data_IF_402339081804
#
_entry.id   IF_402339081804
#
_cell.length_a   1.000
_cell.length_b   1.000
_cell.length_c   1.000
_cell.angle_alpha   90.00
_cell.angle_beta   90.00
_cell.angle_gamma   90.00
#
_symmetry.space_group_name_H-M   'P 1'
#
loop_
_entity.id
_entity.type
_entity.pdbx_description
1 polymer ?
#
# COMPACT_ATOMS: atom_id res chain seq x y z
N UNK A 1 23.22 -46.80 5.37
CA UNK A 1 24.41 -46.76 4.86
C UNK A 1 24.76 -45.75 3.45
N UNK A 2 25.53 -44.46 3.56
CA UNK A 2 25.93 -43.55 2.62
C UNK A 2 26.50 -44.38 1.06
N UNK A 3 25.93 -44.24 -0.20
CA UNK A 3 26.65 -44.64 -1.19
C UNK A 3 27.42 -43.56 -1.80
N UNK A 4 27.28 -41.95 -1.37
CA UNK A 4 28.17 -40.98 -1.35
C UNK A 4 29.31 -41.40 -1.47
N UNK A 5 30.41 -40.54 -3.05
CA UNK A 5 31.90 -40.78 -2.46
C UNK A 5 32.34 -39.67 -2.21
N UNK A 6 31.37 -38.61 -1.92
CA UNK A 6 31.67 -37.32 -0.69
C UNK A 6 31.38 -37.18 0.05
N UNK A 7 31.69 -36.48 1.47
CA UNK A 7 31.23 -35.74 2.25
C UNK A 7 29.78 -35.09 2.43
N UNK A 8 28.43 -35.26 3.06
CA UNK A 8 27.43 -34.44 3.03
C UNK A 8 28.05 -32.85 3.43
N UNK A 9 27.85 -31.91 1.92
CA UNK A 9 27.95 -30.57 2.45
C UNK A 9 27.17 -29.37 2.99
N UNK A 10 25.55 -30.18 2.59
CA UNK A 10 24.49 -29.44 3.42
C UNK A 10 23.43 -30.59 3.25
N UNK A 11 23.00 -30.15 4.78
CA UNK A 11 21.71 -30.96 5.25
C UNK A 11 20.75 -30.89 4.49
N UNK A 12 20.03 -32.34 4.35
CA UNK A 12 18.52 -32.31 3.72
C UNK A 12 17.97 -31.39 3.98
N UNK A 13 17.22 -30.55 3.03
CA UNK A 13 16.02 -29.75 3.13
C UNK A 13 14.72 -30.32 3.76
N UNK A 14 14.66 -29.32 4.56
CA UNK A 14 13.34 -30.02 5.51
C UNK A 14 11.80 -29.95 4.50
N UNK A 15 11.00 -30.56 3.81
CA UNK A 15 10.47 -30.63 2.68
C UNK A 15 8.85 -29.71 3.33
N UNK A 16 8.54 -30.19 4.87
CA UNK A 16 7.50 -29.57 5.56
C UNK A 16 7.52 -28.22 6.15
N UNK A 17 8.84 -27.61 5.62
CA UNK A 17 9.49 -26.28 6.58
C UNK A 17 8.52 -25.33 6.09
N UNK A 18 7.75 -25.02 5.01
CA UNK A 18 6.90 -24.02 4.71
C UNK A 18 5.53 -23.55 5.01
N UNK A 19 5.13 -25.21 5.55
CA UNK A 19 3.94 -25.26 6.21
C UNK A 19 3.71 -25.15 7.45
N UNK A 20 5.25 -25.25 8.02
CA UNK A 20 5.09 -25.53 9.80
C UNK A 20 5.62 -23.57 9.81
N UNK A 21 6.40 -23.40 9.04
CA UNK A 21 6.69 -21.64 9.27
C UNK A 21 5.83 -20.77 9.10
N UNK A 22 4.89 -21.05 8.35
CA UNK A 22 3.76 -20.05 7.55
C UNK A 22 2.70 -20.72 8.87
N UNK A 23 2.70 -21.46 9.48
CA UNK A 23 1.48 -21.64 10.68
C UNK A 23 2.07 -21.16 12.02
N UNK A 24 3.29 -21.29 12.00
CA UNK A 24 3.67 -20.69 13.39
C UNK A 24 3.87 -18.89 13.22
N UNK A 25 4.60 -18.33 11.73
CA UNK A 25 4.03 -16.90 11.61
C UNK A 25 2.73 -16.61 11.67
N UNK A 26 1.46 -17.58 10.99
CA UNK A 26 0.04 -17.10 11.52
C UNK A 26 0.14 -17.20 12.96
N UNK A 27 0.51 -18.00 14.11
CA UNK A 27 0.33 -18.00 15.08
C UNK A 27 0.61 -16.45 15.69
N UNK A 28 2.17 -15.98 15.44
CA UNK A 28 2.87 -15.32 16.16
C UNK A 28 2.62 -14.16 15.63
N UNK A 29 2.47 -13.73 14.74
CA UNK A 29 1.81 -12.49 13.65
C UNK A 29 0.58 -11.95 13.23
N UNK A 30 0.40 -13.15 12.46
CA UNK A 30 -1.04 -13.18 11.85
C UNK A 30 -2.44 -12.80 12.05
N UNK A 31 -2.56 -13.55 13.52
CA UNK A 31 -3.49 -13.13 14.51
C UNK A 31 -3.84 -11.97 15.11
N UNK A 32 -2.50 -11.08 14.82
CA UNK A 32 -2.80 -9.96 15.82
C UNK A 32 -2.82 -9.39 14.81
N UNK A 33 -2.09 -9.29 13.43
CA UNK A 33 -2.08 -8.45 12.29
C UNK A 33 -3.62 -8.80 12.02
N UNK A 34 -4.60 -9.70 11.96
CA UNK A 34 -6.09 -9.67 12.06
C UNK A 34 -6.73 -9.22 13.26
N UNK A 35 -6.77 -8.92 14.15
CA UNK A 35 -7.24 -8.21 15.29
C UNK A 35 -6.99 -6.95 15.27
N UNK A 36 -5.65 -6.58 14.98
CA UNK A 36 -5.32 -4.95 14.84
C UNK A 36 -6.10 -4.49 13.32
N UNK A 37 -6.84 -5.09 12.25
CA UNK A 37 -7.20 -4.76 11.50
C UNK A 37 -9.11 -4.47 11.42
N UNK A 38 -9.17 -5.04 12.15
CA UNK A 38 -10.80 -5.33 12.73
C UNK A 38 -10.75 -3.83 13.91
N UNK A 39 -9.96 -3.81 14.80
CA UNK A 39 -10.10 -3.04 15.45
C UNK A 39 -9.86 -1.64 15.53
N UNK A 40 -10.58 -0.80 16.23
CA UNK A 40 -11.81 -0.08 17.03
C UNK A 40 -13.03 -0.60 16.21
N UNK A 41 -13.60 -1.42 16.53
CA UNK A 41 -14.91 -1.56 16.09
C UNK A 41 -16.19 -0.55 16.64
N UNK A 42 -16.21 0.93 15.79
CA UNK A 42 -17.23 1.57 16.73
C UNK A 42 -18.52 1.42 16.48
N UNK A 43 -19.46 1.64 17.29
CA UNK A 43 -20.84 2.17 17.02
C UNK A 43 -21.01 3.53 16.21
N UNK A 44 -22.43 3.21 15.26
CA UNK A 44 -22.47 4.68 14.49
C UNK A 44 -22.31 5.59 14.92
N UNK A 45 -23.15 5.76 16.39
CA UNK A 45 -23.11 7.27 16.99
C UNK A 45 -21.74 7.34 17.52
N UNK A 46 -20.52 6.73 17.34
CA UNK A 46 -19.11 6.98 17.78
C UNK A 46 -19.26 7.00 19.45
N UNK A 47 -20.42 6.37 20.28
CA UNK A 47 -20.21 6.33 21.67
C UNK A 47 -19.85 5.05 21.86
N UNK A 48 -19.86 4.18 21.46
CA UNK A 48 -19.56 2.62 22.12
C UNK A 48 -18.04 2.71 21.39
N UNK A 49 -16.98 1.71 21.49
CA UNK A 49 -15.67 0.99 21.27
C UNK A 49 -15.27 0.01 21.64
N UNK A 50 -15.39 -1.09 20.80
CA UNK A 50 -14.95 -2.26 20.83
C UNK A 50 -13.42 -2.72 20.53
N UNK A 51 -12.55 -3.01 21.63
CA UNK A 51 -11.14 -2.86 21.16
C UNK A 51 -10.58 -4.11 21.38
N UNK A 52 -9.88 -5.05 20.28
CA UNK A 52 -9.31 -6.18 20.25
C UNK A 52 -7.84 -5.91 20.92
N UNK A 53 -7.63 -6.36 22.76
CA UNK A 53 -6.27 -6.09 23.11
C UNK A 53 -5.43 -7.23 22.90
N UNK A 54 -5.33 -8.44 22.88
CA UNK A 54 -4.95 -9.81 23.39
C UNK A 54 -5.53 -11.10 23.17
N UNK A 55 -5.30 -12.03 22.84
CA UNK A 55 -5.87 -13.68 22.30
C UNK A 55 -4.67 -14.08 23.20
N UNK A 56 -5.06 -15.38 23.92
CA UNK A 56 -4.61 -16.61 24.19
C UNK A 56 -5.49 -17.77 23.68
N UNK A 57 -4.36 -18.60 23.19
CA UNK A 57 -4.31 -20.09 23.11
C UNK A 57 -3.40 -20.88 23.98
N UNK A 58 -3.74 -22.59 24.15
CA UNK A 58 -2.97 -22.99 25.09
C UNK A 58 -3.17 -24.52 23.81
N UNK A 59 -2.31 -25.11 23.26
CA UNK A 59 -2.28 -26.30 23.24
C UNK A 59 -2.80 -27.68 23.88
N UNK A 60 -2.52 -27.33 24.97
CA UNK A 60 -2.88 -28.18 25.94
C UNK A 60 -4.28 -28.12 26.45
N UNK A 61 -4.88 -27.08 26.34
CA UNK A 61 -6.51 -27.16 26.11
C UNK A 61 -7.44 -27.37 25.37
N UNK A 62 -6.24 -28.89 24.47
CA UNK A 62 -7.66 -28.85 23.49
C UNK A 62 -8.18 -30.80 24.00
N UNK A 63 -9.13 -30.74 23.71
CA UNK A 63 -9.98 -31.53 24.19
C UNK A 63 -10.06 -33.58 23.96
N UNK A 64 -8.84 -33.02 22.83
CA UNK A 64 -8.76 -34.74 22.34
C UNK A 64 -7.16 -34.80 22.17
N UNK A 65 -7.02 -35.99 22.26
CA UNK A 65 -5.35 -36.02 21.29
C UNK A 65 -5.55 -36.40 19.63
N UNK A 66 -5.14 -36.22 19.22
CA UNK A 66 -4.43 -36.35 17.45
C UNK A 66 -5.30 -37.94 17.09
N UNK A 67 -4.88 -38.99 18.26
CA UNK A 67 -5.36 -40.30 17.98
C UNK A 67 -6.56 -40.63 18.03
N UNK A 68 -7.48 -39.94 19.59
CA UNK A 68 -9.09 -39.81 19.83
C UNK A 68 -9.92 -39.12 18.70
N UNK A 69 -9.10 -37.34 18.20
CA UNK A 69 -9.71 -36.39 17.60
C UNK A 69 -9.93 -37.98 15.85
N UNK A 70 -8.62 -38.80 15.25
CA UNK A 70 -9.40 -39.46 14.00
C UNK A 70 -9.83 -40.50 14.64
N UNK A 71 -9.91 -41.39 15.46
CA UNK A 71 -11.33 -42.52 16.31
C UNK A 71 -12.31 -42.10 16.56
N UNK A 72 -12.63 -40.54 16.70
CA UNK A 72 -13.96 -39.99 16.90
C UNK A 72 -14.68 -39.04 15.84
N UNK A 73 -13.77 -39.14 14.82
CA UNK A 73 -14.32 -38.43 14.03
C UNK A 73 -14.41 -36.61 14.15
N UNK A 74 -13.74 -35.48 14.70
CA UNK A 74 -13.85 -34.96 15.46
C UNK A 74 -12.20 -33.45 15.09
N UNK A 75 -12.49 -32.80 15.24
CA UNK A 75 -11.42 -31.54 15.04
C UNK A 75 -9.89 -31.52 15.70
N UNK A 76 -9.07 -31.46 15.93
CA UNK A 76 -7.54 -31.23 16.10
C UNK A 76 -7.62 -29.87 16.65
N UNK A 77 -8.25 -29.48 17.84
CA UNK A 77 -7.87 -27.78 18.05
C UNK A 77 -8.09 -27.28 19.03
N UNK A 78 -7.49 -26.59 19.89
CA UNK A 78 -7.55 -25.63 20.77
C UNK A 78 -8.50 -24.23 20.87
N UNK A 79 -8.99 -23.87 22.33
CA UNK A 79 -10.04 -23.08 22.31
C UNK A 79 -8.90 -21.78 22.29
N UNK A 80 -9.64 -20.45 20.96
CA UNK A 80 -8.89 -19.47 21.05
C UNK A 80 -10.07 -18.16 22.02
N UNK A 81 -8.91 -17.75 22.77
CA UNK A 81 -9.59 -16.74 23.42
C UNK A 81 -9.06 -15.96 23.48
N UNK A 82 -9.56 -13.98 23.41
CA UNK A 82 -9.71 -12.88 23.11
C UNK A 82 -10.59 -12.06 23.88
N UNK A 83 -9.15 -11.24 24.63
CA UNK A 83 -9.83 -10.12 25.56
C UNK A 83 -9.63 -8.85 24.72
N UNK A 84 -11.36 -8.29 24.83
CA UNK A 84 -11.89 -6.86 24.44
C UNK A 84 -11.95 -6.33 25.72
N UNK A 85 -11.63 -5.54 25.34
CA UNK A 85 -12.49 -3.50 25.84
C UNK A 85 -13.75 -2.97 24.96
N UNK A 86 -14.29 -2.98 25.76
CA UNK A 86 -15.46 -1.94 25.69
C UNK A 86 -15.71 -0.69 26.24
N UNK A 87 -15.31 0.43 25.79
CA UNK A 87 -15.30 1.66 25.91
C UNK A 87 -16.08 2.38 25.84
N UNK A 88 -17.14 2.57 26.54
CA UNK A 88 -18.10 3.65 26.66
C UNK A 88 -17.88 5.18 26.93
N UNK A 89 -18.16 5.65 25.91
CA UNK A 89 -17.59 7.70 25.39
C UNK A 89 -18.18 8.16 26.56
N UNK A 90 -19.84 7.74 26.64
CA UNK A 90 -20.63 8.56 27.52
C UNK A 90 -20.40 8.69 28.85
N UNK A 91 -20.17 7.58 29.71
CA UNK A 91 -20.29 7.59 31.05
C UNK A 91 -18.12 6.86 31.56
N UNK A 92 -17.63 7.45 30.86
CA UNK A 92 -16.09 6.92 30.45
C UNK A 92 -15.85 5.31 31.25
N UNK A 93 -16.52 4.85 31.35
CA UNK A 93 -16.14 3.22 31.86
C UNK A 93 -15.86 2.78 30.53
N UNK A 94 -14.57 1.51 31.20
CA UNK A 94 -14.28 0.91 30.73
C UNK A 94 -14.80 -0.53 31.37
N UNK A 95 -14.93 -1.50 30.53
CA UNK A 95 -14.98 -2.88 30.73
C UNK A 95 -14.43 -3.78 30.07
N UNK A 96 -13.11 -4.86 30.62
CA UNK A 96 -12.25 -5.70 29.81
C UNK A 96 -12.99 -7.17 30.06
N UNK A 97 -13.09 -7.59 29.20
CA UNK A 97 -13.34 -9.10 29.54
C UNK A 97 -12.62 -10.33 28.16
N UNK A 98 -12.62 -11.28 29.03
CA UNK A 98 -12.23 -12.37 28.12
C UNK A 98 -13.02 -13.17 27.16
N UNK A 99 -13.23 -13.56 26.01
CA UNK A 99 -13.95 -13.97 25.34
C UNK A 99 -13.63 -15.26 24.57
N UNK A 100 -14.81 -16.29 24.52
CA UNK A 100 -14.29 -17.53 23.72
C UNK A 100 -14.60 -17.19 21.88
N UNK A 101 -13.85 -16.83 21.10
CA UNK A 101 -13.70 -17.10 19.93
C UNK A 101 -14.37 -18.17 18.74
N UNK A 102 -14.21 -19.09 19.68
CA UNK A 102 -13.86 -20.57 18.66
C UNK A 102 -12.89 -21.43 18.98
N UNK A 103 -12.93 -22.50 18.26
CA UNK A 103 -11.84 -23.54 18.41
C UNK A 103 -10.65 -23.48 17.16
N UNK A 104 -9.80 -23.01 17.57
CA UNK A 104 -8.01 -23.12 16.34
C UNK A 104 -8.21 -24.44 16.04
N UNK A 105 -7.54 -24.96 14.66
CA UNK A 105 -6.98 -25.82 14.53
C UNK A 105 -5.84 -25.76 14.80
N UNK A 106 -5.09 -26.91 14.97
CA UNK A 106 -3.72 -27.28 15.46
C UNK A 106 -3.45 -27.60 14.96
N UNK A 107 -1.86 -27.55 14.32
CA UNK A 107 -0.76 -28.21 13.46
C UNK A 107 -0.07 -29.04 14.19
N UNK A 108 -0.43 -31.06 13.31
CA UNK A 108 0.55 -31.68 14.01
C UNK A 108 2.24 -31.37 13.70
N UNK A 109 2.88 -32.31 14.77
CA UNK A 109 3.91 -32.35 14.37
C UNK A 109 4.92 -32.89 12.95
N UNK A 110 4.07 -33.64 12.08
CA UNK A 110 4.23 -33.37 10.19
C UNK A 110 3.39 -32.51 10.01
N UNK A 111 3.28 -31.50 10.01
CA UNK A 111 2.56 -30.34 9.37
C UNK A 111 1.23 -30.58 8.64
N UNK A 112 0.49 -31.23 9.05
CA UNK A 112 -0.98 -31.78 8.78
C UNK A 112 -1.89 -30.99 9.97
N UNK A 113 -3.44 -30.97 9.77
CA UNK A 113 -4.29 -31.02 10.55
C UNK A 113 -5.51 -31.95 10.31
N UNK A 114 -5.89 -32.50 11.50
CA UNK A 114 -6.82 -33.50 11.92
C UNK A 114 -8.31 -32.71 11.74
N UNK A 115 -9.15 -32.51 11.03
CA UNK A 115 -10.68 -32.13 10.76
C UNK A 115 -11.27 -32.95 10.33
N UNK A 116 -12.41 -33.14 11.18
CA UNK A 116 -13.28 -34.00 11.32
C UNK A 116 -12.76 -35.78 11.02
N UNK A 117 -11.90 -36.12 11.81
CA UNK A 117 -11.04 -37.47 11.70
C UNK A 117 -10.16 -37.56 10.46
N UNK A 118 -10.19 -36.56 9.67
CA UNK A 118 -9.36 -36.79 8.49
C UNK A 118 -8.49 -35.94 8.98
N UNK A 119 -7.04 -36.50 8.27
CA UNK A 119 -5.96 -35.97 8.58
C UNK A 119 -5.54 -34.89 6.42
N UNK A 120 -5.51 -33.69 7.05
CA UNK A 120 -5.49 -32.15 5.78
C UNK A 120 -4.24 -31.80 6.10
N UNK A 121 -3.76 -31.28 4.76
CA UNK A 121 -2.49 -30.74 4.68
C UNK A 121 -3.09 -29.43 3.24
N UNK A 122 -2.65 -28.09 4.02
CA UNK A 122 -2.80 -26.72 2.88
C UNK A 122 -2.09 -26.95 2.33
N UNK A 123 -1.98 -26.92 0.90
CA UNK A 123 -1.69 -26.79 -0.47
C UNK A 123 -1.14 -25.59 -0.37
N UNK A 124 -0.10 -25.27 -0.48
CA UNK A 124 0.63 -23.65 -1.12
C UNK A 124 0.09 -23.12 -2.38
N UNK A 125 -0.25 -22.53 -2.20
CA UNK A 125 -0.81 -21.70 -3.47
C UNK A 125 -0.06 -20.53 -4.24
N UNK A 126 -0.03 -20.15 -5.68
CA UNK A 126 0.51 -19.27 -5.86
C UNK A 126 -0.57 -18.64 -6.37
N UNK A 127 -0.34 -17.13 -6.12
CA UNK A 127 -1.20 -16.61 -6.28
C UNK A 127 -0.41 -15.29 -7.24
N UNK A 128 -1.21 -14.41 -8.10
CA UNK A 128 -0.36 -13.57 -8.67
C UNK A 128 -0.14 -11.87 -7.93
N UNK A 129 0.95 -11.84 -7.79
CA UNK A 129 2.08 -10.82 -7.31
C UNK A 129 0.73 -9.12 -7.07
N UNK A 130 0.85 -8.65 -6.23
CA UNK A 130 0.35 -6.91 -6.61
C UNK A 130 0.99 -6.51 -7.54
N UNK A 131 0.44 -5.64 -8.11
CA UNK A 131 1.17 -4.68 -9.50
C UNK A 131 0.26 -4.39 -10.64
N UNK A 132 1.31 -4.23 -11.68
CA UNK A 132 0.27 -3.62 -13.03
C UNK A 132 0.97 -4.99 -13.97
N UNK A 133 0.09 -5.31 -14.90
CA UNK A 133 0.46 -6.71 -15.79
C UNK A 133 -0.17 -5.92 -16.77
N UNK A 134 1.12 -5.73 -18.12
CA UNK A 134 0.69 -5.32 -19.60
C UNK A 134 0.60 -6.50 -20.59
N UNK A 135 -0.43 -6.42 -21.68
CA UNK A 135 -0.43 -7.24 -22.29
C UNK A 135 -0.47 -6.60 -23.85
N UNK A 136 -0.23 -7.05 -24.84
CA UNK A 136 -0.29 -6.24 -26.44
C UNK A 136 -1.12 -7.93 -26.92
N UNK A 137 -2.58 -7.56 -27.66
CA UNK A 137 -3.23 -8.18 -28.81
C UNK A 137 -3.13 -7.69 -30.02
N UNK A 138 -3.35 -8.45 -30.68
CA UNK A 138 -3.91 -7.89 -32.47
C UNK A 138 -5.22 -8.05 -32.90
N UNK A 139 -5.83 -6.95 -33.15
CA UNK A 139 -7.19 -7.22 -34.00
C UNK A 139 -7.23 -8.28 -35.12
N UNK A 140 -8.16 -8.30 -35.43
CA UNK A 140 -8.56 -9.01 -37.01
C UNK A 140 -7.50 -8.37 -38.18
N UNK A 141 -7.44 -6.87 -38.01
CA UNK A 141 -6.90 -6.17 -38.66
C UNK A 141 -5.35 -5.82 -38.98
N UNK A 142 -4.26 -6.75 -37.97
CA UNK A 142 -2.98 -6.63 -37.53
C UNK A 142 -3.04 -5.29 -36.54
N UNK A 143 -3.76 -4.21 -36.22
CA UNK A 143 -3.54 -3.41 -35.30
C UNK A 143 -2.98 -3.93 -33.51
N UNK A 144 -2.49 -3.33 -33.32
CA UNK A 144 -1.91 -3.44 -31.96
C UNK A 144 -2.75 -2.90 -31.16
N UNK A 145 -3.59 -3.68 -29.72
CA UNK A 145 -3.90 -3.27 -28.59
C UNK A 145 -3.55 -3.70 -27.71
N UNK A 146 -3.21 -2.58 -26.97
CA UNK A 146 -2.81 -2.81 -25.79
C UNK A 146 -3.91 -2.71 -24.17
N UNK A 147 -3.58 -3.49 -23.56
CA UNK A 147 -4.15 -4.09 -22.09
C UNK A 147 -3.62 -3.99 -20.85
N UNK A 148 -3.56 -3.19 -19.97
CA UNK A 148 -3.05 -3.68 -18.44
C UNK A 148 -4.12 -4.08 -17.42
N UNK A 149 -3.91 -4.88 -16.54
CA UNK A 149 -4.55 -4.93 -15.17
C UNK A 149 -3.80 -4.33 -14.14
N UNK A 150 -4.21 -3.83 -13.08
CA UNK A 150 -3.92 -3.12 -12.32
C UNK A 150 -4.47 -4.40 -10.76
N UNK A 151 -3.74 -5.32 -10.37
CA UNK A 151 -3.89 -6.01 -9.20
C UNK A 151 -3.41 -5.44 -7.69
N UNK A 152 -4.42 -5.03 -7.35
CA UNK A 152 -3.99 -4.39 -5.39
C UNK A 152 -3.56 -6.11 -5.15
N UNK A 153 -3.13 -5.97 -3.92
CA UNK A 153 -3.56 -6.74 -2.18
C UNK A 153 -4.20 -6.97 -2.28
N UNK A 154 -5.37 -6.14 -1.88
CA UNK A 154 -6.80 -6.31 -1.67
C UNK A 154 -7.37 -4.91 -2.49
N UNK A 155 -8.73 -5.56 -2.38
CA UNK A 155 -9.37 -4.72 -3.38
C UNK A 155 -10.31 -4.76 -4.79
N UNK A 156 -10.86 -3.94 -5.66
CA UNK A 156 -10.97 -4.02 -6.64
C UNK A 156 -10.08 -4.32 -8.17
N UNK A 157 -10.35 -4.96 -8.49
CA UNK A 157 -9.21 -5.06 -9.69
C UNK A 157 -9.74 -4.11 -10.72
N UNK A 158 -8.47 -3.16 -11.76
CA UNK A 158 -8.73 -2.28 -12.62
C UNK A 158 -7.86 -2.77 -14.08
N UNK A 159 -9.24 -3.51 -14.82
CA UNK A 159 -8.78 -3.85 -16.43
C UNK A 159 -8.38 -2.90 -17.26
N UNK A 160 -7.84 -2.22 -17.85
CA UNK A 160 -7.52 -0.72 -18.58
C UNK A 160 -7.46 -1.74 -20.20
N UNK A 161 -8.18 -1.38 -21.45
CA UNK A 161 -8.27 -1.84 -23.13
C UNK A 161 -8.28 -1.20 -23.48
N UNK A 162 -7.57 -0.90 -25.01
CA UNK A 162 -8.15 0.16 -26.00
C UNK A 162 -8.66 -0.35 -26.87
N UNK A 163 -9.90 -0.08 -27.60
CA UNK A 163 -10.41 -0.88 -28.50
C UNK A 163 -9.65 -0.33 -30.34
N UNK A 164 -10.18 -1.03 -31.11
CA UNK A 164 -10.08 -1.05 -32.36
C UNK A 164 -10.14 0.62 -32.89
N UNK A 165 -11.02 1.06 -32.62
CA UNK A 165 -11.03 2.55 -32.30
C UNK A 165 -10.47 3.47 -32.08
N UNK A 166 -9.57 3.05 -31.26
CA UNK A 166 -8.29 3.84 -30.08
C UNK A 166 -8.98 4.32 -28.77
N UNK A 167 -10.29 3.93 -28.89
CA UNK A 167 -10.99 4.42 -27.41
C UNK A 167 -10.40 3.19 -26.13
N UNK A 168 -9.90 4.37 -25.16
CA UNK A 168 -9.77 3.87 -24.23
C UNK A 168 -10.11 3.65 -22.75
N UNK A 169 -10.91 2.18 -22.68
CA UNK A 169 -11.70 1.49 -21.40
C UNK A 169 -11.33 1.07 -20.32
N UNK A 170 -12.23 1.09 -19.49
CA UNK A 170 -11.53 0.62 -18.15
C UNK A 170 -12.60 -0.38 -17.63
N UNK A 171 -12.56 -1.47 -16.83
CA UNK A 171 -13.60 -1.99 -16.34
C UNK A 171 -13.39 -2.56 -14.44
N UNK A 172 -14.36 -1.97 -13.52
CA UNK A 172 -13.63 -2.01 -12.38
C UNK A 172 -14.29 -3.14 -11.56
N UNK A 173 -13.54 -4.08 -11.26
CA UNK A 173 -13.60 -5.28 -10.98
C UNK A 173 -15.02 -6.13 -11.59
N UNK A 174 -14.58 -6.65 -12.83
CA UNK A 174 -15.53 -7.37 -13.50
C UNK A 174 -16.66 -6.83 -14.50
N UNK A 175 -17.01 -5.68 -13.81
CA UNK A 175 -17.98 -5.24 -14.81
C UNK A 175 -18.19 -4.65 -15.74
N UNK A 176 -19.13 -4.25 -16.60
CA UNK A 176 -19.10 -3.25 -17.77
C UNK A 176 -18.15 -2.40 -18.05
N UNK A 177 -17.54 -2.76 -19.27
CA UNK A 177 -16.81 -1.59 -19.56
C UNK A 177 -17.25 0.04 -19.79
N UNK A 178 -16.09 0.70 -18.91
CA UNK A 178 -16.56 2.60 -19.45
C UNK A 178 -15.28 3.06 -20.09
N UNK A 179 -15.69 4.47 -20.55
CA UNK A 179 -14.58 5.50 -21.02
C UNK A 179 -13.72 5.54 -19.81
N UNK A 180 -12.09 5.50 -20.31
CA UNK A 180 -11.30 5.86 -19.27
C UNK A 180 -11.40 7.16 -18.44
N UNK A 181 -12.41 8.52 -19.54
CA UNK A 181 -12.54 10.20 -19.04
C UNK A 181 -13.58 9.43 -17.62
N UNK A 182 -14.78 8.76 -17.75
CA UNK A 182 -15.06 8.36 -16.57
C UNK A 182 -14.70 8.45 -15.55
N UNK A 183 -13.62 7.15 -15.09
CA UNK A 183 -12.70 7.07 -14.39
C UNK A 183 -12.44 8.02 -13.76
N UNK A 184 -11.83 8.93 -14.73
CA UNK A 184 -11.16 9.97 -14.02
C UNK A 184 -11.48 10.92 -13.76
N UNK A 185 -12.78 11.44 -14.36
CA UNK A 185 -14.01 12.19 -13.55
C UNK A 185 -14.23 11.89 -12.22
N UNK A 186 -14.82 10.50 -12.36
CA UNK A 186 -15.41 9.97 -10.43
C UNK A 186 -14.03 9.83 -9.45
N UNK A 187 -12.97 9.82 -10.17
CA UNK A 187 -11.65 10.12 -9.32
C UNK A 187 -11.24 12.00 -8.90
N UNK A 188 -12.08 12.71 -9.54
CA UNK A 188 -12.06 13.98 -9.15
C UNK A 188 -11.75 15.15 -9.70
N UNK A 189 -11.08 14.73 -11.14
CA UNK A 189 -10.82 15.34 -12.24
C UNK A 189 -11.92 15.56 -13.45
N UNK A 190 -12.97 16.50 -12.93
CA UNK A 190 -13.50 17.31 -13.53
C UNK A 190 -14.02 17.36 -15.00
N UNK A 191 -13.35 18.01 -15.51
CA UNK A 191 -13.65 18.94 -16.78
C UNK A 191 -11.95 18.18 -18.01
N UNK A 192 -12.83 18.73 -19.36
CA UNK A 192 -11.80 18.18 -20.43
C UNK A 192 -10.47 18.71 -20.25
N UNK A 193 -10.51 19.68 -20.10
CA UNK A 193 -9.14 20.83 -19.53
C UNK A 193 -8.57 20.57 -18.82
N UNK A 194 -9.01 19.70 -17.65
CA UNK A 194 -7.94 19.22 -16.36
C UNK A 194 -7.44 18.35 -17.06
N UNK A 195 -8.42 17.41 -17.25
CA UNK A 195 -7.88 16.33 -18.15
C UNK A 195 -6.52 16.22 -18.90
N UNK A 196 -6.74 17.18 -20.08
CA UNK A 196 -5.84 17.29 -20.90
C UNK A 196 -5.07 18.00 -20.41
N UNK A 197 -4.84 18.68 -19.29
CA UNK A 197 -3.41 19.66 -18.54
C UNK A 197 -3.00 18.35 -17.84
N UNK A 198 -3.37 17.63 -17.09
CA UNK A 198 -2.91 16.15 -16.78
C UNK A 198 -2.31 15.37 -17.75
N UNK A 199 -3.04 14.80 -18.62
CA UNK A 199 -2.37 13.57 -19.28
C UNK A 199 -1.56 14.20 -20.79
N UNK A 200 -1.51 15.79 -21.30
CA UNK A 200 -1.72 15.78 -22.85
C UNK A 200 -2.74 16.20 -23.59
N UNK A 201 -2.66 16.09 -24.52
CA UNK A 201 -3.01 15.79 -25.96
C UNK A 201 -3.22 14.13 -26.47
N UNK A 202 -3.28 13.49 -25.82
CA UNK A 202 -2.62 11.92 -25.86
C UNK A 202 -4.28 11.43 -27.05
N UNK A 203 -4.01 10.99 -28.42
CA UNK A 203 -4.62 10.79 -29.20
C UNK A 203 -6.12 9.83 -28.78
N UNK A 204 -5.73 8.55 -27.87
CA UNK A 204 -6.60 7.86 -27.35
C UNK A 204 -7.37 8.31 -26.20
N UNK A 205 -6.78 9.09 -25.21
CA UNK A 205 -7.73 9.82 -24.43
C UNK A 205 -8.73 10.98 -25.13
N UNK A 206 -8.20 11.83 -26.05
CA UNK A 206 -9.53 12.48 -27.17
C UNK A 206 -10.60 11.41 -27.40
N UNK A 207 -10.18 10.07 -28.18
CA UNK A 207 -11.15 9.05 -28.86
C UNK A 207 -12.09 8.68 -27.79
N UNK A 208 -11.57 8.85 -26.29
CA UNK A 208 -12.12 8.26 -25.05
C UNK A 208 -13.52 9.31 -25.06
N UNK A 209 -13.25 10.77 -25.23
CA UNK A 209 -14.34 11.63 -24.76
C UNK A 209 -15.28 11.71 -25.75
N UNK A 210 -15.03 11.15 -26.85
CA UNK A 210 -16.34 11.20 -27.90
C UNK A 210 -16.99 9.89 -27.72
N UNK A 211 -16.67 9.13 -26.63
CA UNK A 211 -17.71 7.76 -25.98
C UNK A 211 -18.40 8.12 -24.77
N UNK A 212 -17.70 9.37 -23.92
CA UNK A 212 -18.01 9.47 -22.31
C UNK A 212 -18.89 10.47 -22.39
N UNK A 213 -20.00 10.07 -22.10
CA UNK A 213 -21.96 10.89 -21.75
C UNK A 213 -21.64 12.08 -20.50
N UNK A 214 -20.59 11.45 -19.70
CA UNK A 214 -20.45 12.54 -18.71
C UNK A 214 -19.51 13.73 -19.41
N UNK A 215 -19.48 14.84 -18.01
CA UNK A 215 -19.31 16.00 -18.65
C UNK A 215 -18.64 16.63 -17.19
N UNK A 216 -18.76 15.97 -16.11
CA UNK A 216 -18.73 16.67 -14.89
C UNK A 216 -17.85 15.56 -13.58
N UNK A 217 -17.95 16.17 -13.07
CA UNK A 217 -17.15 14.59 -11.73
C UNK A 217 -18.39 14.35 -11.23
N UNK A 218 -19.74 14.90 -10.49
CA UNK A 218 -21.09 14.21 -10.41
C UNK A 218 -21.64 13.39 -11.73
N UNK A 219 -21.60 13.35 -12.72
CA UNK A 219 -22.32 12.81 -13.93
C UNK A 219 -20.87 11.26 -14.21
N UNK A 220 -19.84 11.47 -13.82
CA UNK A 220 -18.97 10.47 -13.99
C UNK A 220 -18.96 9.44 -12.57
N UNK A 221 -19.10 9.78 -11.69
CA UNK A 221 -19.19 9.20 -10.50
C UNK A 221 -20.62 7.89 -10.40
N UNK A 222 -22.14 8.71 -11.29
CA UNK A 222 -23.35 8.41 -11.34
C UNK A 222 -23.09 7.11 -12.00
N UNK A 223 -22.18 7.93 -13.77
CA UNK A 223 -22.46 6.80 -14.88
C UNK A 223 -21.20 5.02 -14.25
N UNK A 224 -20.58 5.84 -13.45
CA UNK A 224 -19.11 4.33 -12.66
C UNK A 224 -20.19 3.67 -11.84
N UNK A 225 -21.34 4.30 -11.23
CA UNK A 225 -22.14 3.89 -9.99
C UNK A 225 -22.73 3.07 -10.57
N UNK A 226 -23.61 3.60 -11.81
CA UNK A 226 -24.73 2.54 -12.57
C UNK A 226 -23.80 1.39 -13.27
N UNK A 227 -22.68 0.73 -13.47
CA UNK A 227 -22.01 0.02 -13.81
C UNK A 227 -21.55 -0.93 -12.55
N UNK A 228 -21.12 -0.58 -11.16
CA UNK A 228 -20.86 -1.50 -10.32
C UNK A 228 -22.13 -1.41 -9.84
N UNK A 229 -23.10 -0.38 -9.40
CA UNK A 229 -24.37 -1.27 -9.26
C UNK A 229 -25.36 -1.09 -9.97
N UNK A 230 -25.96 -2.20 -11.00
CA UNK A 230 -26.88 -1.97 -12.02
C UNK A 230 -28.17 -1.80 -11.15
N UNK A 231 -28.95 -0.99 -11.37
CA UNK A 231 -30.60 -1.16 -10.58
C UNK A 231 -30.81 -0.76 -9.39
N UNK A 232 -29.51 -0.21 -9.01
CA UNK A 232 -29.60 1.00 -7.21
C UNK A 232 -30.43 2.38 -7.85
N UNK A 233 -31.01 3.15 -7.23
CA UNK A 233 -31.45 4.41 -7.17
C UNK A 233 -30.22 5.22 -7.10
N UNK A 234 -30.08 6.09 -8.26
CA UNK A 234 -28.17 6.93 -8.96
C UNK A 234 -28.42 7.97 -7.39
N UNK A 235 -27.64 7.90 -6.29
CA UNK A 235 -27.49 9.40 -5.59
C UNK A 235 -25.63 9.55 -5.72
N UNK A 236 -25.57 11.25 -5.65
CA UNK A 236 -24.58 11.23 -6.06
C UNK A 236 -23.45 10.83 -4.53
N UNK A 237 -23.87 11.29 -3.45
CA UNK A 237 -23.61 11.03 -2.12
C UNK A 237 -23.41 9.18 -1.64
N UNK A 238 -24.00 8.30 -2.04
CA UNK A 238 -23.86 7.15 -2.39
C UNK A 238 -22.87 6.74 -3.54
N UNK A 239 -22.46 7.13 -4.45
CA UNK A 239 -22.08 6.94 -5.74
C UNK A 239 -20.31 7.38 -5.09
N UNK A 240 -20.22 8.62 -4.30
CA UNK A 240 -18.85 8.73 -3.81
C UNK A 240 -18.68 7.98 -2.16
N UNK A 241 -19.48 7.81 -1.97
CA UNK A 241 -19.15 7.11 -0.34
C UNK A 241 -18.68 5.51 -0.93
N UNK A 242 -19.31 4.98 -1.98
CA UNK A 242 -18.76 3.49 -2.71
C UNK A 242 -17.42 3.80 -3.12
N UNK A 243 -17.21 4.33 -3.92
CA UNK A 243 -16.02 4.94 -4.78
C UNK A 243 -15.14 4.77 -3.68
N UNK A 244 -15.27 5.68 -2.77
CA UNK A 244 -14.40 6.36 -1.66
C UNK A 244 -13.79 5.12 -1.25
N UNK A 245 -14.76 4.19 -0.50
CA UNK A 245 -14.66 2.75 0.22
C UNK A 245 -13.86 1.94 -0.44
N UNK A 246 -14.03 1.96 -2.12
CA UNK A 246 -13.44 0.94 -3.12
C UNK A 246 -11.83 0.74 -3.29
N UNK A 247 -11.41 2.45 -3.42
CA UNK A 247 -9.87 2.92 -3.74
C UNK A 247 -9.34 3.73 -2.44
N UNK A 248 -10.00 4.41 -1.22
CA UNK A 248 -9.65 4.93 -1.05
C UNK A 248 -9.79 4.62 1.02
N UNK A 249 -10.49 4.14 1.24
CA UNK A 249 -10.27 3.05 2.52
C UNK A 249 -9.15 2.57 2.96
N UNK A 250 -8.33 3.56 4.31
CA UNK A 250 -7.54 2.51 4.61
C UNK A 250 -7.68 1.12 5.00
N UNK A 251 -8.79 0.90 5.91
CA UNK A 251 -8.91 -0.55 5.41
C UNK A 251 -8.78 -2.01 4.37
N UNK A 252 -9.09 -1.18 3.06
CA UNK A 252 -9.03 -1.85 1.94
C UNK A 252 -7.34 -1.48 1.22
N UNK A 253 -7.17 -0.06 1.51
CA UNK A 253 -5.56 0.00 0.38
C UNK A 253 -4.28 -0.26 1.47
N UNK A 254 -4.18 -0.98 0.68
CA UNK A 254 -3.16 -1.67 1.96
C UNK A 254 -1.71 -2.65 0.56
N UNK A 255 -0.44 -1.54 0.61
CA UNK A 255 0.15 -1.94 -0.83
C UNK A 255 0.97 -2.92 -0.12
N UNK A 256 0.87 -4.24 0.99
CA UNK A 256 1.46 -4.98 1.36
C UNK A 256 3.18 -4.95 1.44
N UNK A 257 3.69 -5.95 1.94
CA UNK A 257 5.48 -5.97 1.72
C UNK A 257 5.87 -5.62 0.97
N UNK A 258 5.23 -6.87 -0.54
CA UNK A 258 5.94 -6.76 -1.95
C UNK A 258 5.31 -5.95 -2.76
N UNK A 259 3.89 -4.68 -2.68
CA UNK A 259 3.93 -3.53 -2.63
C UNK A 259 4.52 -2.34 -2.49
N UNK A 260 4.74 -2.13 -1.01
CA UNK A 260 5.88 -1.26 -0.84
C UNK A 260 7.79 -1.71 -0.86
N UNK A 261 8.19 -3.03 -1.55
CA UNK A 261 9.10 -3.04 -1.91
C UNK A 261 9.60 -2.74 -3.39
N UNK A 262 8.35 -2.97 -4.15
CA UNK A 262 8.31 -2.83 -5.61
C UNK A 262 7.92 -1.01 -5.47
N UNK A 263 7.38 -0.32 -4.74
CA UNK A 263 7.90 1.35 -5.07
C UNK A 263 8.79 1.89 -4.40
N UNK A 264 9.66 0.95 -3.11
CA UNK A 264 10.95 1.10 -3.18
C UNK A 264 11.88 1.06 -3.96
N UNK A 265 11.81 0.11 -5.02
CA UNK A 265 13.17 -0.43 -5.77
C UNK A 265 12.81 0.37 -7.04
N UNK A 266 11.61 0.89 -7.40
CA UNK A 266 10.85 2.06 -8.63
C UNK A 266 11.53 3.45 -8.18
N UNK A 267 11.26 4.34 -6.94
CA UNK A 267 11.64 5.04 -6.49
C UNK A 267 12.51 5.30 -6.29
N UNK A 268 13.40 4.65 -5.88
CA UNK A 268 14.89 4.31 -5.12
C UNK A 268 15.84 5.92 -5.94
N UNK A 269 15.56 6.70 -4.83
CA UNK A 269 16.88 7.98 -5.31
C UNK A 269 17.89 7.67 -6.67
N UNK A 270 18.57 6.64 -6.37
CA UNK A 270 20.07 6.68 -6.88
C UNK A 270 19.69 6.06 -8.59
N UNK A 271 18.47 4.95 -8.28
CA UNK A 271 17.87 4.41 -9.64
C UNK A 271 16.97 5.64 -10.71
N UNK A 272 16.70 6.54 -10.06
CA UNK A 272 16.19 7.80 -10.60
C UNK A 272 17.14 8.87 -11.25
N UNK A 273 18.44 8.84 -10.69
CA UNK A 273 19.19 9.85 -11.22
C UNK A 273 20.68 9.10 -12.19
N UNK A 274 20.33 7.75 -12.03
CA UNK A 274 21.74 6.83 -13.36
C UNK A 274 21.28 7.81 -14.13
N UNK A 275 22.46 7.34 -15.47
CA UNK A 275 22.27 7.75 -16.67
C UNK A 275 21.65 9.22 -17.17
N UNK A 276 21.52 10.28 -16.21
CA UNK A 276 21.39 11.83 -16.60
C UNK A 276 22.49 12.56 -15.91
N UNK A 277 22.14 13.81 -16.70
CA UNK A 277 23.45 14.60 -16.53
C UNK A 277 23.25 15.60 -15.42
N UNK A 278 23.97 15.94 -14.12
CA UNK A 278 23.49 16.93 -13.18
C UNK A 278 23.18 17.94 -13.79
N UNK A 279 22.59 19.21 -13.52
CA UNK A 279 22.48 20.28 -13.86
C UNK A 279 23.02 21.59 -12.69
N UNK A 280 23.47 21.15 -11.97
CA UNK A 280 24.13 21.55 -10.94
C UNK A 280 25.05 20.79 -9.96
N UNK A 281 25.81 21.62 -9.05
CA UNK A 281 26.86 21.10 -8.31
C UNK A 281 25.77 20.54 -7.24
N UNK A 282 26.34 19.53 -6.49
CA UNK A 282 25.77 18.97 -5.67
C UNK A 282 26.77 18.34 -4.37
N UNK A 283 26.08 19.00 -3.17
CA UNK A 283 26.80 19.61 -1.60
C UNK A 283 26.08 18.07 -0.83
N UNK A 284 26.88 17.85 0.16
CA UNK A 284 26.52 17.23 1.15
C UNK A 284 26.30 17.90 2.00
N UNK A 285 24.99 18.18 2.86
CA UNK A 285 24.46 19.16 3.20
C UNK A 285 25.02 18.96 4.94
N UNK A 286 26.00 18.02 5.36
CA UNK A 286 26.47 17.57 6.69
C UNK A 286 27.97 18.36 6.56
N UNK A 287 28.63 17.98 5.50
CA UNK A 287 30.23 18.27 5.81
C UNK A 287 30.55 19.53 4.78
N UNK A 288 29.71 19.61 4.06
CA UNK A 288 29.57 20.85 2.87
C UNK A 288 30.94 20.76 2.24
N UNK A 289 31.53 19.40 1.59
CA UNK A 289 31.72 18.64 0.35
C UNK A 289 30.91 18.44 -0.98
N UNK A 290 31.61 19.21 -1.86
CA UNK A 290 31.07 19.03 -3.44
C UNK A 290 31.23 17.58 -3.68
N UNK A 291 29.94 16.55 -3.71
CA UNK A 291 30.37 15.62 -4.16
C UNK A 291 29.81 15.41 -5.81
N UNK A 292 29.69 15.91 -6.40
CA UNK A 292 29.73 15.85 -7.93
C UNK A 292 29.45 17.37 -8.33
N UNK A 293 30.35 17.53 -9.61
CA UNK A 293 29.86 18.88 -9.88
C UNK A 293 29.04 19.12 -11.18
N UNK A 294 28.33 20.28 -11.72
CA UNK A 294 27.36 20.18 -12.78
C UNK A 294 28.13 19.63 -14.28
N UNK A 295 26.97 19.25 -14.80
CA UNK A 295 27.63 18.50 -16.20
C UNK A 295 27.98 16.90 -15.61
N UNK A 296 28.47 16.52 -14.50
CA UNK A 296 28.71 15.55 -14.69
C UNK A 296 27.66 14.54 -14.88
N UNK A 297 28.06 13.04 -15.76
CA UNK A 297 26.68 11.91 -16.09
C UNK A 297 26.84 11.20 -14.73
N UNK A 298 25.83 11.04 -14.36
CA UNK A 298 25.49 9.99 -12.75
C UNK A 298 25.99 8.47 -13.48
N UNK A 299 27.17 8.28 -13.11
CA UNK A 299 27.31 6.60 -13.07
C UNK A 299 26.25 5.71 -11.72
N UNK A 300 26.66 4.26 -11.78
CA UNK A 300 25.81 3.68 -11.00
C UNK A 300 26.73 3.91 -9.05
N UNK A 301 28.09 3.80 -9.12
CA UNK A 301 28.80 4.17 -8.28
C UNK A 301 28.62 5.84 -7.37
N UNK A 302 28.45 6.70 -8.71
CA UNK A 302 28.07 8.04 -8.19
C UNK A 302 26.70 8.14 -7.42
N UNK A 303 25.54 7.27 -7.73
CA UNK A 303 24.43 7.63 -7.70
C UNK A 303 24.46 6.87 -6.38
N UNK A 304 25.13 5.59 -5.81
CA UNK A 304 24.90 4.80 -4.45
C UNK A 304 25.62 5.93 -3.68
N UNK A 305 26.79 6.54 -3.61
CA UNK A 305 27.43 7.58 -3.04
C UNK A 305 25.94 8.69 -2.53
N UNK A 306 25.72 9.64 -3.77
CA UNK A 306 24.55 10.56 -3.26
C UNK A 306 23.35 10.15 -2.78
N UNK A 307 23.10 8.69 -2.87
CA UNK A 307 21.52 8.09 -1.82
C UNK A 307 22.09 7.78 -0.32
N UNK A 308 23.53 7.59 -0.62
CA UNK A 308 24.15 7.56 0.92
C UNK A 308 24.62 8.50 1.74
N UNK A 309 24.76 9.67 1.37
CA UNK A 309 24.99 10.81 1.40
C UNK A 309 24.06 12.05 2.31
N UNK A 310 24.55 12.87 2.73
CA UNK A 310 23.22 13.98 3.61
C UNK A 310 22.80 14.52 1.86
N UNK A 311 21.97 13.88 1.01
CA UNK A 311 22.13 15.31 -0.15
C UNK A 311 19.78 15.19 0.00
N UNK A 312 19.70 16.47 -0.13
CA UNK A 312 18.37 16.54 0.03
C UNK A 312 17.39 16.46 -0.98
N UNK A 313 18.23 16.90 -2.18
CA UNK A 313 17.63 16.22 -3.52
C UNK A 313 18.91 16.95 -4.57
N UNK A 314 18.94 16.20 -6.04
CA UNK A 314 19.44 16.64 -7.38
C UNK A 314 18.85 17.19 -8.36
N UNK A 315 19.45 18.22 -8.99
CA UNK A 315 19.25 18.66 -10.51
C UNK A 315 19.38 17.91 -11.82
N UNK A 316 18.72 16.97 -12.08
CA UNK A 316 19.09 16.69 -13.21
C UNK A 316 18.53 16.63 -14.80
N UNK A 317 19.41 16.96 -16.13
CA UNK A 317 18.86 17.38 -17.21
C UNK A 317 17.84 16.39 -17.56
N UNK A 318 16.70 17.08 -17.78
CA UNK A 318 15.73 16.38 -18.55
C UNK A 318 15.69 16.56 -19.89
N UNK A 319 14.56 15.81 -20.68
CA UNK A 319 15.03 16.25 -22.35
C UNK A 319 14.45 17.72 -23.08
N UNK A 320 13.87 17.76 -21.98
CA UNK A 320 12.91 19.64 -22.62
C UNK A 320 13.23 20.47 -21.19
N UNK A 321 13.23 20.58 -19.86
CA UNK A 321 13.85 21.04 -18.77
C UNK A 321 14.70 20.35 -17.72
N UNK A 322 14.84 21.17 -16.86
CA UNK A 322 15.52 20.56 -15.36
C UNK A 322 14.70 19.61 -14.66
N UNK A 323 15.36 18.75 -14.17
CA UNK A 323 13.90 18.34 -12.78
C UNK A 323 14.53 18.13 -11.88
N UNK A 324 14.22 18.13 -11.00
CA UNK A 324 14.32 17.98 -9.37
C UNK A 324 13.89 17.39 -8.79
N UNK A 325 15.23 15.84 -8.48
CA UNK A 325 14.76 14.37 -7.79
C UNK A 325 15.24 14.75 -6.37
N UNK A 326 13.99 14.48 -5.67
CA UNK A 326 14.06 14.76 -4.04
C UNK A 326 14.23 13.46 -3.69
N UNK A 327 15.26 13.63 -2.59
CA UNK A 327 15.94 11.56 -1.86
C UNK A 327 14.63 11.36 -0.57
N UNK A 328 15.10 10.08 -0.35
CA UNK A 328 14.20 9.84 0.85
C UNK A 328 14.14 10.44 2.25
N UNK A 329 15.40 11.90 1.99
CA UNK A 329 15.49 12.13 3.36
C UNK A 329 14.45 13.70 3.05
N UNK A 330 13.74 13.70 2.36
CA UNK A 330 12.69 15.09 1.88
C UNK A 330 11.56 13.82 2.45
N UNK A 331 10.76 14.62 3.26
CA UNK A 331 9.31 13.81 4.37
C UNK A 331 8.05 14.55 4.23
N UNK A 332 7.01 14.50 4.62
CA UNK A 332 5.92 15.24 4.75
C UNK A 332 5.65 15.45 6.27
N UNK A 333 5.99 17.02 6.58
CA UNK A 333 5.59 17.33 7.66
C UNK A 333 4.35 16.64 9.03
N UNK A 334 3.04 15.98 7.81
CA UNK A 334 2.02 15.84 8.77
C UNK A 334 2.08 14.62 9.39
N UNK A 335 3.04 13.63 8.72
CA UNK A 335 3.19 12.12 9.25
C UNK A 335 3.65 12.12 10.49
N UNK A 336 4.84 13.53 11.32
CA UNK A 336 5.44 13.33 12.12
C UNK A 336 4.72 14.27 12.88
N UNK A 337 3.77 15.14 12.50
CA UNK A 337 2.97 16.28 13.06
C UNK A 337 2.12 16.07 12.57
N UNK A 338 0.85 15.26 13.28
CA UNK A 338 -0.26 14.88 12.96
C UNK A 338 -1.28 16.20 14.09
N UNK A 339 -0.65 16.40 14.29
CA UNK A 339 -1.47 17.97 15.32
C UNK A 339 -1.64 19.11 14.49
N UNK A 340 -0.62 19.01 13.34
CA UNK A 340 -0.29 20.40 12.83
C UNK A 340 -1.40 20.97 11.83
N UNK A 341 -2.56 21.43 12.00
CA UNK A 341 -4.07 21.25 11.37
C UNK A 341 -3.28 21.82 9.66
N UNK A 342 -2.36 23.06 9.49
CA UNK A 342 -2.19 23.92 8.27
C UNK A 342 -0.71 24.22 8.21
N UNK A 343 0.37 23.02 7.80
CA UNK A 343 1.58 23.25 7.76
C UNK A 343 1.86 24.72 6.76
N UNK A 344 0.84 24.88 5.88
CA UNK A 344 1.07 25.95 5.06
C UNK A 344 1.06 27.81 5.66
N UNK A 345 0.67 27.64 6.50
CA UNK A 345 0.30 28.75 8.03
C UNK A 345 1.85 29.26 8.48
N UNK A 346 2.53 28.15 8.38
CA UNK A 346 3.84 28.01 9.07
C UNK A 346 5.04 28.40 8.12
N UNK A 347 4.42 28.70 6.54
CA UNK A 347 5.25 28.40 5.78
C UNK A 347 6.17 27.04 4.41
N UNK A 348 5.67 25.86 5.30
CA UNK A 348 6.27 24.80 5.16
C UNK A 348 5.38 24.20 3.79
N UNK A 349 5.11 24.38 2.58
CA UNK A 349 4.52 24.67 1.65
C UNK A 349 5.02 22.84 0.10
N UNK A 350 5.85 22.77 1.11
CA UNK A 350 6.68 21.56 0.05
C UNK A 350 7.44 20.24 1.27
N UNK A 351 7.92 19.01 0.67
CA UNK A 351 8.26 18.54 1.71
C UNK A 351 9.55 19.11 2.50
N UNK A 352 9.57 18.06 3.37
CA UNK A 352 11.00 19.29 4.57
C UNK A 352 11.94 17.83 4.66
N UNK A 353 13.10 18.69 5.14
CA UNK A 353 14.68 18.06 5.43
C UNK A 353 14.61 17.27 6.94
N UNK A 354 14.45 15.92 6.93
CA UNK A 354 13.97 15.19 7.66
C UNK A 354 15.04 15.37 8.93
N UNK A 355 16.91 15.24 8.08
CA UNK A 355 17.61 15.40 10.04
C UNK A 355 17.54 16.89 10.55
N UNK A 356 17.05 18.09 9.47
CA UNK A 356 16.53 19.28 10.77
C UNK A 356 14.99 18.97 11.43
N UNK A 357 14.28 18.04 11.04
CA UNK A 357 12.56 17.92 11.40
C UNK A 357 13.24 16.96 12.57
N UNK A 358 13.85 16.15 12.55
CA UNK A 358 14.28 15.00 13.59
C UNK A 358 14.72 16.18 15.22
N UNK A 359 15.89 17.08 14.47
CA UNK A 359 16.34 17.73 15.38
C UNK A 359 15.71 18.92 16.42
N UNK A 360 14.48 18.92 15.71
CA UNK A 360 13.58 20.39 16.16
C UNK A 360 12.52 19.13 17.27
N UNK A 361 12.53 18.03 16.83
CA UNK A 361 11.48 17.02 17.27
C UNK A 361 12.10 16.78 18.85
N UNK A 362 13.32 16.41 18.88
CA UNK A 362 14.37 16.25 19.30
C UNK A 362 14.69 17.00 20.63
N UNK A 363 14.78 18.10 20.17
CA UNK A 363 14.69 19.39 21.26
C UNK A 363 13.79 20.34 21.99
N UNK A 364 12.47 19.59 21.13
CA UNK A 364 11.38 20.13 21.65
C UNK A 364 10.09 19.72 22.28
N UNK A 365 9.95 19.36 23.35
CA UNK A 365 8.60 18.50 23.71
C UNK A 365 7.13 19.29 24.14
N UNK A 366 7.36 20.09 23.51
CA UNK A 366 5.89 21.10 23.53
C UNK A 366 5.57 21.19 22.01
N UNK A 367 4.18 20.91 21.26
CA UNK A 367 3.27 21.68 20.20
C UNK A 367 4.24 23.45 19.70
N UNK A 368 3.63 24.22 20.66
CA UNK A 368 3.85 25.32 20.86
C UNK A 368 5.85 25.40 20.42
N UNK A 369 6.61 25.03 21.10
CA UNK A 369 7.68 25.29 20.96
C UNK A 369 8.49 24.20 19.21
N UNK A 370 7.74 23.59 19.47
CA UNK A 370 8.02 23.04 18.12
C UNK A 370 7.37 24.13 16.84
N UNK A 371 6.82 24.80 16.63
CA UNK A 371 5.71 25.22 15.64
C UNK A 371 6.80 26.69 15.49
N UNK A 372 7.60 27.25 16.88
CA UNK A 372 8.26 28.36 16.96
C UNK A 372 9.27 27.96 16.37
N UNK A 373 10.19 26.60 16.88
CA UNK A 373 10.89 26.23 15.68
C UNK A 373 11.50 26.12 14.33
N UNK A 374 10.05 25.30 13.78
CA UNK A 374 9.94 25.57 12.65
C UNK A 374 9.92 26.59 11.76
N UNK A 375 9.02 27.91 12.60
CA UNK A 375 9.80 28.91 12.01
C UNK A 375 10.77 29.50 11.91
N UNK A 376 11.51 29.27 12.57
CA UNK A 376 13.35 29.78 12.91
C UNK A 376 13.98 29.13 12.05
N UNK A 377 13.80 27.72 11.74
CA UNK A 377 14.44 27.43 10.53
C UNK A 377 14.19 26.85 9.90
N UNK A 378 12.55 27.05 9.21
CA UNK A 378 12.19 27.07 7.98
C UNK A 378 13.33 27.20 6.67
N UNK A 379 14.44 27.70 6.53
CA UNK A 379 15.32 27.83 5.37
C UNK A 379 16.07 26.50 5.51
N UNK A 380 16.39 25.64 6.73
CA UNK A 380 17.17 24.94 7.02
C UNK A 380 16.65 23.46 6.08
N UNK A 381 14.80 23.71 6.96
CA UNK A 381 14.21 22.45 6.81
C UNK A 381 13.43 22.49 5.26
N UNK A 382 13.25 23.66 4.51
CA UNK A 382 13.05 23.49 2.89
C UNK A 382 14.23 24.51 2.57
N UNK A 383 15.23 23.44 2.06
CA UNK A 383 16.58 23.89 1.46
C UNK A 383 16.07 24.02 0.42
N UNK A 384 15.98 26.04 -0.16
CA UNK A 384 15.47 26.57 -1.25
C UNK A 384 17.01 26.24 -1.80
N UNK A 385 17.10 26.56 -3.24
CA UNK A 385 18.27 27.03 -4.28
C UNK A 385 18.78 28.41 -3.94
N UNK A 386 19.77 29.15 -3.17
CA UNK A 386 20.44 30.41 -3.33
C UNK A 386 20.50 30.81 -4.68
#
# INVERSE_FOLDING_TARGET
>A
MSYQRQEEVLEMPNLIEVQKDSYQWFLDEGLKEVFDDISPIADYGGKLSLEFIDFTYDEKDAKYSIEQCKERDVTYAAPLKVRVRLINKETEEINEHEIFMGDLPLMTATGTFVINGAERVIVSQLVRSPGIYYAIAHDKLGKRLFSSTVIPNRGAWLEYETDSNDVFYVRVDRTRKVPITVLIRALGIGTNAEIIDLFGEEPKILASFTKDTSTNYQEGLLELYKKIRPGEPLAVESAESLIMAMFFDPRRYDLAKVGRYKFNKKLHFNKRIVGHKLSQDVVDTTTGEILAEAETLVTRELADTLQNSAVPYVWIQGEEREIKVLSSLMVDIRHYLPELEDPKSLGVTELVYYPVLEKILEENDTLEDRIAAIRRDIHDLIPKHI
#
